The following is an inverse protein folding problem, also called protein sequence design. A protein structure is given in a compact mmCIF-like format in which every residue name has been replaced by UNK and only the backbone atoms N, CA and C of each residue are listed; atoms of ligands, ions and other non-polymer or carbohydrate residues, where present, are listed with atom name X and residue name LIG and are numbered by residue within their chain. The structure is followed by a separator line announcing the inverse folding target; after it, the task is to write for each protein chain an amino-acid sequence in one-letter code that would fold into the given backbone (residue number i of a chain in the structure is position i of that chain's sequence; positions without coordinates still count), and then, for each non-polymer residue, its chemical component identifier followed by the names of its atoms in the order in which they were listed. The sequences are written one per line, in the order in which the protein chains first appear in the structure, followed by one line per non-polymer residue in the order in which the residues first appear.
data_IF_072177714284
#
_entry.id   IF_072177714284
#
_cell.length_a   1.000
_cell.length_b   1.000
_cell.length_c   1.000
_cell.angle_alpha   90.00
_cell.angle_beta   90.00
_cell.angle_gamma   90.00
#
_symmetry.space_group_name_H-M   'P 1'
#
loop_
_entity.id
_entity.type
_entity.pdbx_description
1 polymer ?
#
# COMPACT_ATOMS: atom_id res chain seq x y z
N UNK A 1 59.36 20.13 -30.81
CA UNK A 1 58.49 20.53 -30.60
C UNK A 1 57.33 19.69 -29.42
N UNK A 2 57.70 19.85 -28.57
CA UNK A 2 57.21 18.99 -27.81
C UNK A 2 56.59 19.14 -26.22
N UNK A 3 57.39 20.86 -25.99
CA UNK A 3 56.60 21.38 -24.84
C UNK A 3 54.74 21.72 -24.84
N UNK A 4 54.34 21.93 -26.12
CA UNK A 4 52.77 22.52 -26.51
C UNK A 4 52.22 21.29 -26.32
N UNK A 5 52.80 19.95 -26.70
CA UNK A 5 51.75 18.71 -26.28
C UNK A 5 51.91 18.41 -24.78
N UNK A 6 52.38 18.70 -24.13
CA UNK A 6 52.40 18.73 -22.49
C UNK A 6 51.36 19.75 -22.32
N UNK A 7 51.26 20.99 -22.93
CA UNK A 7 50.59 21.65 -22.83
C UNK A 7 48.78 21.28 -22.89
N UNK A 8 48.84 21.04 -23.80
CA UNK A 8 47.77 20.81 -24.18
C UNK A 8 46.94 19.21 -23.79
N UNK A 9 47.56 18.74 -23.52
CA UNK A 9 47.77 17.54 -22.05
C UNK A 9 47.37 17.85 -21.05
N UNK A 10 47.81 18.76 -20.38
CA UNK A 10 47.29 19.34 -18.49
C UNK A 10 46.34 19.89 -18.79
N UNK A 11 46.39 20.99 -19.96
CA UNK A 11 44.54 21.53 -20.05
C UNK A 11 43.69 21.05 -19.91
N UNK A 12 43.76 19.68 -21.00
CA UNK A 12 42.29 18.62 -20.94
C UNK A 12 42.25 17.61 -19.65
N UNK A 13 43.53 18.02 -18.84
CA UNK A 13 43.01 17.29 -17.40
C UNK A 13 42.51 18.14 -16.47
N UNK A 14 43.01 19.35 -16.12
CA UNK A 14 42.52 20.65 -15.90
C UNK A 14 41.16 20.39 -16.15
N UNK A 15 40.71 20.94 -17.60
CA UNK A 15 39.25 20.83 -17.02
C UNK A 15 38.32 19.29 -17.38
N UNK A 16 38.94 18.71 -17.78
CA UNK A 16 38.31 17.66 -16.82
C UNK A 16 38.44 17.65 -15.21
N UNK A 17 39.18 17.87 -14.92
CA UNK A 17 39.08 17.82 -13.26
C UNK A 17 38.07 19.31 -12.48
N UNK A 18 37.85 19.77 -13.53
CA UNK A 18 37.30 21.49 -12.94
C UNK A 18 35.82 20.85 -13.18
N UNK A 19 36.18 20.32 -14.45
CA UNK A 19 33.99 19.53 -14.98
C UNK A 19 33.84 18.08 -13.42
N UNK A 20 34.65 18.18 -12.53
CA UNK A 20 34.64 16.88 -12.00
C UNK A 20 34.17 17.51 -10.49
N UNK A 21 35.00 18.68 -10.24
CA UNK A 21 34.57 19.50 -8.77
C UNK A 21 33.47 20.16 -8.89
N UNK A 22 33.20 21.21 -10.00
CA UNK A 22 31.93 21.57 -10.45
C UNK A 22 30.78 20.55 -10.41
N UNK A 23 30.70 19.54 -10.35
CA UNK A 23 29.28 18.68 -10.06
C UNK A 23 29.47 18.67 -11.46
N UNK A 24 30.02 18.73 -12.17
CA UNK A 24 28.74 18.83 -13.76
C UNK A 24 29.61 17.17 -14.32
N UNK A 25 29.13 16.57 -14.07
CA UNK A 25 28.95 14.80 -14.05
C UNK A 25 28.46 14.86 -15.75
N UNK A 26 28.70 14.16 -16.45
CA UNK A 26 27.95 14.38 -17.61
C UNK A 26 26.79 13.46 -17.25
N UNK A 27 25.78 13.94 -16.80
CA UNK A 27 24.46 13.52 -16.04
C UNK A 27 24.28 14.67 -17.13
N UNK A 28 24.18 14.43 -18.65
CA UNK A 28 24.19 14.87 -20.12
C UNK A 28 22.20 15.53 -19.32
N UNK A 29 21.76 16.79 -20.03
CA UNK A 29 20.65 17.34 -19.81
C UNK A 29 19.48 15.99 -20.13
N UNK A 30 19.91 15.23 -20.89
CA UNK A 30 18.87 14.29 -21.17
C UNK A 30 19.26 12.98 -20.03
N UNK A 31 20.17 13.08 -19.43
CA UNK A 31 19.76 11.85 -17.71
C UNK A 31 18.66 12.70 -16.91
N UNK A 32 19.15 14.33 -16.37
CA UNK A 32 18.25 15.29 -15.49
C UNK A 32 16.65 14.42 -16.15
N UNK A 33 16.31 15.16 -17.56
CA UNK A 33 15.42 14.93 -18.17
C UNK A 33 14.62 13.75 -17.78
N UNK A 34 15.28 12.80 -17.90
CA UNK A 34 15.14 11.29 -18.35
C UNK A 34 14.76 10.55 -17.00
N UNK A 35 15.82 10.87 -15.96
CA UNK A 35 14.93 10.51 -14.52
C UNK A 35 13.84 11.96 -13.86
N UNK A 36 13.41 12.44 -14.41
CA UNK A 36 11.97 13.80 -14.05
C UNK A 36 10.90 13.56 -14.97
N UNK A 37 11.41 12.33 -16.25
CA UNK A 37 10.34 11.99 -16.77
C UNK A 37 10.29 10.54 -15.93
N UNK A 38 10.81 9.61 -16.24
CA UNK A 38 10.75 8.38 -15.07
C UNK A 38 9.47 8.92 -13.97
N UNK A 39 10.30 10.07 -13.14
CA UNK A 39 9.77 10.07 -11.88
C UNK A 39 7.94 10.74 -12.14
N UNK A 40 8.00 11.68 -12.89
CA UNK A 40 6.56 12.32 -13.56
C UNK A 40 5.66 10.88 -13.53
N UNK A 41 6.44 9.96 -14.34
CA UNK A 41 5.55 8.52 -14.64
C UNK A 41 5.15 7.74 -13.74
N UNK A 42 5.83 7.81 -12.50
CA UNK A 42 5.67 7.31 -11.55
C UNK A 42 5.01 7.89 -10.50
N UNK A 43 4.36 9.24 -10.54
CA UNK A 43 3.70 9.78 -9.98
C UNK A 43 2.81 10.02 -10.71
N UNK A 44 2.70 9.85 -11.46
CA UNK A 44 1.13 9.67 -12.33
C UNK A 44 0.36 8.10 -12.29
N UNK A 45 1.60 7.61 -12.35
CA UNK A 45 0.85 5.82 -12.12
C UNK A 45 0.54 5.32 -10.36
N UNK A 46 0.72 6.17 -9.89
CA UNK A 46 0.16 6.95 -7.89
C UNK A 46 -0.80 7.38 -8.02
N UNK A 47 -0.83 8.20 -8.51
CA UNK A 47 -2.12 9.14 -8.23
C UNK A 47 -3.17 8.44 -9.38
N UNK A 48 -3.15 7.86 -10.36
CA UNK A 48 -4.01 6.94 -10.86
C UNK A 48 -4.36 5.57 -10.02
N UNK A 49 -3.33 5.03 -9.09
CA UNK A 49 -3.96 3.84 -8.40
C UNK A 49 -4.76 4.82 -7.08
N UNK A 50 -4.27 5.97 -6.60
CA UNK A 50 -4.73 6.80 -5.39
C UNK A 50 -6.61 7.12 -5.83
N UNK A 51 -6.38 7.61 -7.51
CA UNK A 51 -7.97 8.16 -7.80
C UNK A 51 -8.85 6.95 -8.13
N UNK A 52 -8.33 6.35 -8.38
CA UNK A 52 -8.89 5.05 -9.56
C UNK A 52 -8.91 5.46 -10.98
N UNK A 53 -8.89 4.47 -11.78
CA UNK A 53 -8.97 4.82 -13.37
C UNK A 53 -10.62 4.46 -14.02
N UNK A 54 -10.93 5.51 -13.93
CA UNK A 54 -12.36 5.75 -14.85
C UNK A 54 -13.67 5.29 -14.33
N UNK A 55 -14.46 3.98 -14.23
CA UNK A 55 -15.16 3.64 -13.08
C UNK A 55 -15.04 2.78 -11.52
N UNK A 56 -13.70 2.36 -11.73
CA UNK A 56 -13.40 1.55 -10.86
C UNK A 56 -12.62 3.29 -9.72
N UNK A 57 -12.98 2.34 -8.34
CA UNK A 57 -12.74 3.52 -7.28
C UNK A 57 -11.19 3.11 -6.92
N UNK A 58 -10.54 3.87 -6.86
CA UNK A 58 -9.39 3.63 -6.24
C UNK A 58 -9.54 3.87 -4.88
N UNK A 59 -8.21 3.50 -4.35
CA UNK A 59 -7.40 3.39 -2.99
C UNK A 59 -8.43 4.59 -2.11
N UNK A 60 -8.03 5.56 -2.16
CA UNK A 60 -9.21 6.64 -1.31
C UNK A 60 -10.72 6.16 -1.29
N UNK A 61 -11.42 5.81 -2.95
CA UNK A 61 -12.66 5.35 -2.72
C UNK A 61 -13.03 4.37 -1.49
N UNK A 62 -12.43 3.41 -2.33
CA UNK A 62 -12.10 2.05 -0.90
C UNK A 62 -12.28 2.61 0.38
N UNK A 63 -11.21 3.60 0.62
CA UNK A 63 -10.99 3.89 1.95
C UNK A 63 -12.13 4.56 2.51
N UNK A 64 -12.50 5.65 1.50
CA UNK A 64 -14.04 5.89 2.27
C UNK A 64 -15.11 5.08 2.46
N UNK A 65 -15.64 4.32 1.27
CA UNK A 65 -16.62 3.26 1.20
C UNK A 65 -16.35 2.26 2.78
N UNK A 66 -14.93 1.87 3.09
CA UNK A 66 -14.98 0.82 4.37
C UNK A 66 -15.06 2.48 5.52
N UNK A 67 -14.46 3.42 5.37
CA UNK A 67 -15.14 4.02 6.67
C UNK A 67 -16.70 4.37 6.81
N UNK A 68 -17.07 4.39 5.78
CA UNK A 68 -18.88 4.89 6.24
C UNK A 68 -19.31 3.52 6.27
N UNK A 69 -19.27 2.26 5.93
CA UNK A 69 -19.54 0.90 6.12
C UNK A 69 -19.21 -0.16 7.51
N UNK A 70 -18.14 0.29 8.20
CA UNK A 70 -17.61 -0.84 8.62
C UNK A 70 -18.55 -0.86 9.75
N UNK A 71 -19.13 0.15 10.40
CA UNK A 71 -19.66 -0.08 11.49
C UNK A 71 -21.22 -1.06 11.58
N UNK A 72 -21.71 -1.14 10.15
CA UNK A 72 -22.75 -1.84 9.74
C UNK A 72 -22.03 -3.10 8.99
N UNK A 73 -21.37 -3.34 8.62
CA UNK A 73 -20.52 -4.77 9.07
C UNK A 73 -20.17 -5.62 10.41
N UNK A 74 -19.53 -4.56 11.20
CA UNK A 74 -19.37 -5.56 12.38
C UNK A 74 -20.90 -5.59 12.87
N UNK A 75 -21.60 -4.98 13.05
CA UNK A 75 -23.05 -4.79 13.53
C UNK A 75 -23.81 -6.02 12.90
N UNK A 76 -23.72 -6.27 11.95
CA UNK A 76 -24.37 -7.61 11.19
C UNK A 76 -23.40 -8.63 11.36
N UNK A 77 -22.00 -8.93 11.68
CA UNK A 77 -21.47 -9.69 11.97
C UNK A 77 -21.48 -10.22 13.56
N UNK A 78 -21.73 -8.98 14.86
CA UNK A 78 -22.27 -9.49 15.79
C UNK A 78 -23.41 -10.36 16.12
N UNK A 79 -24.43 -9.76 15.03
CA UNK A 79 -25.80 -10.17 15.16
C UNK A 79 -25.87 -11.47 14.85
N UNK A 80 -25.02 -11.74 13.66
CA UNK A 80 -24.47 -13.13 13.25
C UNK A 80 -23.86 -14.27 14.06
N UNK A 81 -23.26 -13.84 14.64
CA UNK A 81 -22.14 -14.50 15.68
C UNK A 81 -23.08 -14.29 17.46
N UNK A 82 -24.17 -13.63 16.98
CA UNK A 82 -25.15 -13.82 18.50
C UNK A 82 -26.13 -14.48 18.45
N UNK A 83 -26.71 -15.01 17.30
CA UNK A 83 -27.46 -15.89 16.59
C UNK A 83 -26.89 -17.03 17.06
N UNK A 84 -25.97 -17.47 16.74
CA UNK A 84 -25.11 -18.82 16.60
C UNK A 84 -24.57 -19.15 18.18
N UNK A 85 -24.19 -17.81 19.19
CA UNK A 85 -23.97 -18.34 20.50
C UNK A 85 -25.63 -18.87 20.80
N UNK A 86 -26.52 -17.73 20.80
CA UNK A 86 -27.54 -18.36 21.10
C UNK A 86 -28.19 -19.26 20.70
N UNK A 87 -28.20 -19.93 19.62
CA UNK A 87 -28.25 -21.53 19.05
C UNK A 87 -27.79 -22.71 20.13
N UNK A 88 -26.30 -22.25 20.22
CA UNK A 88 -25.42 -22.88 21.31
C UNK A 88 -25.98 -23.32 22.66
N UNK A 89 -26.52 -22.42 23.13
CA UNK A 89 -26.67 -22.09 24.81
C UNK A 89 -28.10 -23.15 24.59
N UNK A 90 -29.11 -22.52 24.23
CA UNK A 90 -30.42 -23.17 24.04
C UNK A 90 -30.69 -24.41 23.92
N UNK A 91 -29.27 -25.20 22.61
CA UNK A 91 -29.09 -26.58 22.54
C UNK A 91 -28.56 -27.44 24.04
N UNK A 92 -27.93 -26.13 24.64
CA UNK A 92 -27.02 -27.04 25.86
C UNK A 92 -28.16 -27.01 27.10
N UNK A 93 -28.69 -26.23 27.30
CA UNK A 93 -30.08 -25.86 27.85
C UNK A 93 -30.89 -26.93 27.75
N UNK A 94 -31.30 -27.43 26.73
CA UNK A 94 -32.69 -28.58 26.49
C UNK A 94 -32.23 -29.30 26.67
N UNK A 95 -30.17 -29.77 26.62
CA UNK A 95 -29.90 -31.17 27.30
C UNK A 95 -29.93 -31.36 28.90
N UNK A 96 -29.60 -30.24 29.38
CA UNK A 96 -30.00 -30.33 31.05
C UNK A 96 -31.54 -30.57 31.39
N UNK A 97 -32.34 -29.63 30.42
CA UNK A 97 -33.19 -29.62 30.98
C UNK A 97 -34.32 -31.32 30.89
N UNK A 98 -33.93 -31.98 29.80
CA UNK A 98 -34.31 -33.60 29.97
C UNK A 98 -33.77 -34.33 30.38
N UNK A 99 -32.57 -33.90 30.93
CA UNK A 99 -31.89 -35.01 31.85
C UNK A 99 -32.39 -35.22 33.49
N UNK A 100 -33.40 -33.99 33.87
CA UNK A 100 -33.55 -33.63 35.33
C UNK A 100 -35.24 -34.08 35.03
N UNK A 101 -36.01 -33.96 33.73
CA UNK A 101 -37.31 -34.24 33.67
C UNK A 101 -36.82 -35.61 33.81
N UNK A 102 -36.09 -36.62 33.06
CA UNK A 102 -36.55 -38.14 33.41
C UNK A 102 -35.62 -38.44 34.52
N UNK A 103 -35.58 -38.09 35.53
CA UNK A 103 -34.54 -37.86 37.42
C UNK A 103 -36.06 -38.01 38.17
N UNK A 104 -37.03 -37.23 37.30
CA UNK A 104 -38.13 -36.67 38.46
C UNK A 104 -39.42 -38.15 38.26
N UNK A 105 -39.26 -38.73 36.96
CA UNK A 105 -40.07 -39.70 36.57
C UNK A 105 -40.07 -41.24 37.19
N UNK A 106 -38.92 -41.55 38.19
CA UNK A 106 -38.74 -42.86 38.82
C UNK A 106 -39.53 -42.62 40.04
N UNK A 107 -40.85 -43.31 40.07
CA UNK A 107 -41.16 -44.22 41.73
C UNK A 107 -40.69 -44.82 42.36
#
# INVERSE_FOLDING_TARGET
MDCQHELETQVVHLAAFLRNELGYHADGAGTVHRELREHAQMIASIDETLRGRGDELGLVGWMMVLRRTWIAMVALLGMALGYVANDVVDAIGMQQGNQYGNSRSDP
#
